data_IF_661386605341
#
_entry.id   IF_661386605341
#
_cell.length_a   1.000
_cell.length_b   1.000
_cell.length_c   1.000
_cell.angle_alpha   90.00
_cell.angle_beta   90.00
_cell.angle_gamma   90.00
#
_symmetry.space_group_name_H-M   'P 1'
#
loop_
_entity.id
_entity.type
_entity.pdbx_description
1 polymer ?
#
# COMPACT_ATOMS: atom_id res chain seq x y z
N UNK A 1 31.51 -33.67 -13.36
CA UNK A 1 32.94 -32.99 -13.31
C UNK A 1 33.94 -33.77 -13.52
N UNK A 2 35.17 -33.52 -13.93
CA UNK A 2 36.25 -34.16 -14.34
C UNK A 2 37.01 -34.03 -12.51
N UNK A 3 37.83 -35.10 -12.70
CA UNK A 3 39.17 -35.23 -11.55
C UNK A 3 39.76 -33.80 -11.27
N UNK A 4 39.89 -32.68 -11.73
CA UNK A 4 40.42 -31.30 -11.46
C UNK A 4 39.30 -30.61 -10.92
N UNK A 5 37.95 -30.85 -10.73
CA UNK A 5 36.81 -30.11 -10.24
C UNK A 5 36.18 -29.10 -11.47
N UNK A 6 36.56 -29.31 -12.16
CA UNK A 6 36.06 -28.55 -13.67
C UNK A 6 34.97 -29.38 -14.09
N UNK A 7 33.54 -28.73 -14.36
CA UNK A 7 32.35 -29.07 -14.93
C UNK A 7 32.84 -29.35 -16.57
N UNK A 8 32.20 -30.48 -17.20
CA UNK A 8 32.30 -30.98 -18.54
C UNK A 8 31.32 -30.14 -19.21
N UNK A 9 29.78 -30.25 -18.67
CA UNK A 9 29.20 -29.91 -19.92
C UNK A 9 28.02 -28.45 -18.79
N UNK A 10 27.04 -28.05 -19.07
CA UNK A 10 26.14 -27.31 -18.30
C UNK A 10 25.27 -27.84 -17.57
N UNK A 11 25.01 -27.75 -16.53
CA UNK A 11 24.80 -28.08 -15.61
C UNK A 11 23.26 -26.91 -14.56
N UNK A 12 22.64 -27.82 -14.37
CA UNK A 12 20.88 -27.49 -13.64
C UNK A 12 21.22 -28.39 -12.72
N UNK A 13 21.72 -27.62 -10.97
CA UNK A 13 20.14 -28.52 -10.22
C UNK A 13 19.11 -27.68 -9.44
N UNK A 14 18.03 -28.64 -9.12
CA UNK A 14 17.25 -28.26 -8.72
C UNK A 14 16.89 -28.71 -6.80
N UNK A 15 16.43 -28.30 -6.03
CA UNK A 15 16.08 -28.85 -4.83
C UNK A 15 14.67 -29.45 -5.07
N UNK A 16 14.84 -30.96 -4.55
CA UNK A 16 13.29 -31.60 -3.97
C UNK A 16 11.82 -31.02 -4.31
N UNK A 17 11.90 -29.35 -3.79
CA UNK A 17 10.47 -28.84 -3.45
C UNK A 17 10.76 -27.69 -4.82
N UNK A 18 11.17 -28.03 -5.57
CA UNK A 18 11.43 -26.86 -7.12
C UNK A 18 11.83 -25.08 -6.35
N UNK A 19 11.92 -25.42 -5.28
CA UNK A 19 11.85 -23.83 -4.91
C UNK A 19 13.56 -23.11 -4.97
N UNK A 20 14.74 -24.00 -5.04
CA UNK A 20 15.72 -23.64 -5.05
C UNK A 20 16.76 -24.24 -6.76
N UNK A 21 17.27 -23.12 -7.33
CA UNK A 21 17.93 -24.23 -8.65
C UNK A 21 19.51 -23.04 -8.62
N UNK A 22 20.49 -24.10 -9.26
CA UNK A 22 21.55 -23.37 -9.74
C UNK A 22 21.98 -23.95 -10.59
N UNK A 23 22.37 -22.89 -11.64
CA UNK A 23 22.99 -23.09 -13.34
C UNK A 23 24.58 -22.87 -12.79
N UNK A 24 24.78 -23.92 -13.87
CA UNK A 24 26.59 -24.28 -13.11
C UNK A 24 26.82 -24.31 -14.59
N UNK A 25 27.55 -23.57 -15.28
CA UNK A 25 28.20 -23.39 -16.81
C UNK A 25 29.53 -24.18 -17.04
N UNK A 26 29.16 -24.74 -18.25
CA UNK A 26 30.60 -25.62 -18.75
C UNK A 26 31.78 -25.04 -18.59
N UNK A 27 32.67 -25.40 -17.60
CA UNK A 27 33.83 -25.04 -17.51
C UNK A 27 34.13 -24.33 -16.19
N UNK A 28 33.00 -24.48 -14.93
CA UNK A 28 33.35 -24.09 -14.06
C UNK A 28 34.28 -24.92 -13.08
N UNK A 29 34.78 -24.28 -12.71
CA UNK A 29 36.32 -25.20 -11.25
C UNK A 29 35.01 -25.20 -9.71
N UNK A 30 35.10 -26.04 -9.57
CA UNK A 30 34.42 -26.18 -7.55
C UNK A 30 35.20 -26.50 -7.02
N UNK A 31 35.96 -25.97 -6.04
CA UNK A 31 36.56 -26.85 -4.79
C UNK A 31 35.80 -26.54 -3.76
N UNK A 32 36.70 -27.39 -2.48
CA UNK A 32 36.40 -27.22 -1.11
C UNK A 32 37.22 -26.32 -0.36
N UNK A 33 36.81 -26.65 0.96
CA UNK A 33 37.55 -25.36 1.38
C UNK A 33 39.29 -25.82 1.58
N UNK A 34 39.65 -27.09 1.53
CA UNK A 34 40.59 -27.42 1.64
C UNK A 34 41.24 -27.32 -0.09
N UNK A 35 41.00 -27.06 -1.22
CA UNK A 35 41.49 -27.02 -2.38
C UNK A 35 41.20 -27.98 -3.36
N UNK A 36 41.02 -28.95 -2.74
CA UNK A 36 40.37 -29.95 -3.60
C UNK A 36 39.12 -30.04 -4.63
N UNK A 37 38.82 -30.98 -5.34
CA UNK A 37 37.38 -30.62 -5.99
C UNK A 37 36.85 -30.98 -5.29
N UNK A 38 35.35 -30.78 -5.37
CA UNK A 38 34.34 -30.58 -4.36
C UNK A 38 33.58 -31.80 -5.48
N UNK A 39 33.24 -32.95 -4.37
CA UNK A 39 33.10 -34.20 -5.04
C UNK A 39 31.20 -34.14 -5.21
N UNK A 40 30.88 -33.38 -4.48
CA UNK A 40 28.91 -33.05 -5.00
C UNK A 40 28.35 -31.87 -4.03
N UNK A 41 27.39 -31.76 -4.75
CA UNK A 41 26.61 -30.06 -4.62
C UNK A 41 25.54 -30.68 -4.28
N UNK A 42 25.15 -29.92 -2.57
CA UNK A 42 23.68 -30.03 -2.19
C UNK A 42 23.32 -29.14 -1.69
N UNK A 43 21.97 -29.21 -1.84
CA UNK A 43 21.38 -27.49 -1.12
C UNK A 43 19.97 -28.13 -0.13
N UNK A 44 19.85 -27.75 1.25
CA UNK A 44 19.09 -28.27 2.00
C UNK A 44 18.54 -26.71 3.01
N UNK A 45 17.03 -27.10 2.82
CA UNK A 45 16.20 -26.02 3.73
C UNK A 45 17.12 -25.95 5.01
N UNK A 46 17.18 -24.46 5.27
CA UNK A 46 17.97 -23.80 6.58
C UNK A 46 16.62 -24.05 7.37
N UNK A 47 16.66 -24.77 8.43
CA UNK A 47 15.29 -24.99 9.62
C UNK A 47 15.51 -23.73 10.98
N UNK A 48 16.35 -23.60 10.78
CA UNK A 48 17.17 -22.39 11.79
C UNK A 48 17.79 -20.97 11.53
N UNK A 49 17.86 -20.41 10.46
CA UNK A 49 17.82 -19.73 10.04
C UNK A 49 18.49 -18.17 10.51
N UNK A 50 20.02 -17.92 10.37
CA UNK A 50 19.94 -16.66 11.40
C UNK A 50 19.25 -15.52 11.67
N UNK A 51 19.30 -15.47 12.27
CA UNK A 51 18.43 -13.82 12.33
C UNK A 51 18.78 -12.59 11.60
N UNK A 52 17.73 -12.07 10.76
CA UNK A 52 17.69 -10.81 10.00
C UNK A 52 17.91 -9.64 10.47
N UNK A 53 17.44 -8.28 9.78
CA UNK A 53 17.19 -7.09 10.20
C UNK A 53 15.83 -6.86 10.21
N UNK A 54 15.35 -6.32 11.62
CA UNK A 54 13.86 -5.59 11.50
C UNK A 54 13.13 -5.31 10.79
N UNK A 55 14.02 -4.62 9.19
CA UNK A 55 13.24 -4.28 8.32
C UNK A 55 13.25 -5.14 7.21
N UNK A 56 13.54 -6.22 7.24
CA UNK A 56 13.46 -7.67 6.59
C UNK A 56 12.56 -8.03 6.93
N UNK A 57 11.77 -9.68 5.91
CA UNK A 57 11.66 -10.58 6.17
C UNK A 57 12.11 -11.25 5.68
N UNK A 58 12.10 -13.18 5.64
CA UNK A 58 12.60 -13.80 5.05
C UNK A 58 11.52 -15.02 4.65
N UNK A 59 11.83 -15.18 3.13
CA UNK A 59 10.73 -16.40 2.48
C UNK A 59 10.86 -17.45 2.92
N UNK A 60 12.42 -17.69 2.05
CA UNK A 60 13.08 -18.79 1.95
C UNK A 60 14.34 -19.22 2.51
N UNK A 61 15.29 -19.98 3.10
CA UNK A 61 16.50 -20.12 3.63
C UNK A 61 17.17 -21.69 3.61
N UNK A 62 17.91 -21.83 2.70
CA UNK A 62 18.58 -23.08 2.06
C UNK A 62 20.14 -22.42 2.68
N UNK A 63 21.15 -24.06 3.41
CA UNK A 63 22.61 -24.16 3.56
C UNK A 63 22.54 -24.75 2.13
N UNK A 64 23.61 -24.34 1.29
CA UNK A 64 24.53 -25.22 0.15
C UNK A 64 25.41 -25.35 0.70
N UNK A 65 26.02 -26.76 0.84
CA UNK A 65 26.73 -28.07 1.07
C UNK A 65 27.55 -27.79 2.82
N UNK A 66 28.68 -27.82 2.56
CA UNK A 66 29.19 -27.10 3.62
C UNK A 66 30.39 -26.06 3.18
N UNK A 67 29.87 -24.79 4.48
CA UNK A 67 30.46 -23.43 3.87
C UNK A 67 32.05 -23.74 3.49
N UNK A 68 32.53 -22.86 2.76
CA UNK A 68 33.80 -22.52 2.33
C UNK A 68 34.34 -23.63 1.15
N UNK A 69 33.23 -24.03 0.03
CA UNK A 69 33.35 -24.21 -1.13
C UNK A 69 33.50 -23.32 -2.01
N UNK A 70 34.14 -23.05 -3.21
CA UNK A 70 34.11 -22.00 -3.91
C UNK A 70 33.87 -22.42 -5.79
N UNK A 71 32.97 -21.63 -6.34
CA UNK A 71 32.60 -21.79 -7.96
C UNK A 71 33.86 -20.79 -8.71
N UNK A 72 34.27 -20.74 -9.33
CA UNK A 72 35.32 -20.21 -10.27
C UNK A 72 35.02 -20.27 -12.09
N UNK A 73 34.34 -19.99 -12.89
CA UNK A 73 33.52 -18.19 -12.52
C UNK A 73 32.72 -18.38 -11.50
N UNK A 74 31.66 -17.42 -11.09
CA UNK A 74 30.20 -17.36 -10.64
C UNK A 74 29.65 -18.34 -11.34
N UNK A 75 28.26 -18.87 -10.46
CA UNK A 75 27.13 -19.43 -10.89
C UNK A 75 26.14 -18.75 -10.72
N UNK A 76 24.83 -19.41 -11.45
CA UNK A 76 23.35 -18.47 -11.32
C UNK A 76 23.12 -19.86 -10.26
N UNK A 77 22.26 -18.82 -9.15
CA UNK A 77 21.29 -18.95 -8.20
C UNK A 77 19.55 -18.73 -8.24
N UNK A 78 18.59 -19.03 -8.59
CA UNK A 78 17.31 -18.33 -8.71
C UNK A 78 16.67 -19.46 -7.70
N UNK A 79 15.92 -18.63 -7.04
CA UNK A 79 14.66 -18.66 -6.39
C UNK A 79 13.16 -18.29 -6.35
N UNK A 80 12.17 -19.56 -6.50
CA UNK A 80 11.84 -19.70 -7.35
C UNK A 80 10.22 -19.60 -5.99
N UNK A 81 9.65 -18.83 -6.27
CA UNK A 81 8.52 -18.23 -5.10
C UNK A 81 7.11 -18.79 -5.50
N UNK A 82 6.04 -18.69 -4.44
CA UNK A 82 4.57 -17.81 -4.89
C UNK A 82 4.04 -16.97 -4.13
N UNK A 83 3.94 -16.30 -4.69
CA UNK A 83 2.97 -15.12 -4.45
C UNK A 83 2.20 -14.60 -3.15
N UNK A 84 1.90 -15.79 -3.04
CA UNK A 84 0.78 -16.44 -1.41
C UNK A 84 2.36 -16.30 -0.13
N UNK A 85 3.19 -16.78 -0.38
CA UNK A 85 4.43 -17.62 0.59
C UNK A 85 5.16 -16.01 0.76
N UNK A 86 4.56 -14.90 0.21
CA UNK A 86 4.96 -14.09 0.58
C UNK A 86 4.70 -12.94 1.77
N UNK A 87 5.62 -12.63 2.53
CA UNK A 87 4.49 -11.69 4.02
C UNK A 87 4.55 -10.51 2.95
N UNK A 88 3.24 -10.43 3.62
CA UNK A 88 2.17 -9.45 2.84
C UNK A 88 2.51 -7.83 3.34
N UNK A 89 3.29 -7.50 4.08
CA UNK A 89 4.35 -6.48 3.77
C UNK A 89 5.38 -6.14 2.52
N UNK A 90 6.03 -7.05 2.05
CA UNK A 90 7.20 -7.14 1.55
C UNK A 90 6.27 -7.20 0.12
N UNK A 91 6.51 -6.17 -1.44
CA UNK A 91 6.14 -6.14 -2.44
C UNK A 91 7.41 -7.06 -3.02
N UNK A 92 6.85 -7.94 -4.43
CA UNK A 92 7.69 -8.72 -4.81
C UNK A 92 9.11 -8.03 -5.16
N UNK A 93 9.14 -7.20 -5.62
CA UNK A 93 10.00 -6.12 -7.03
C UNK A 93 11.05 -5.80 -5.33
N UNK A 94 10.77 -5.88 -3.94
CA UNK A 94 11.67 -5.57 -2.83
C UNK A 94 12.27 -6.95 -2.73
N UNK A 95 12.01 -8.39 -3.72
CA UNK A 95 12.85 -9.49 -3.09
C UNK A 95 13.86 -9.55 -3.30
N UNK A 96 15.04 -10.07 -2.97
CA UNK A 96 16.63 -10.22 -3.01
C UNK A 96 17.25 -11.46 -2.39
N UNK A 97 18.34 -12.00 -3.03
CA UNK A 97 18.82 -13.15 -2.73
C UNK A 97 19.78 -12.46 -1.71
N UNK A 98 19.61 -12.84 0.06
CA UNK A 98 20.55 -12.72 0.79
C UNK A 98 21.81 -13.81 0.80
N UNK A 99 23.13 -13.31 1.05
CA UNK A 99 24.38 -14.42 1.69
C UNK A 99 24.50 -14.00 3.06
N UNK A 100 24.61 -15.66 3.18
CA UNK A 100 25.27 -15.37 5.11
C UNK A 100 26.73 -15.40 4.91
N UNK A 101 27.49 -14.37 5.77
CA UNK A 101 28.56 -14.06 5.51
C UNK A 101 29.36 -15.09 7.42
N UNK A 102 28.67 -15.11 7.79
CA UNK A 102 28.93 -15.08 9.39
C UNK A 102 28.47 -14.94 10.52
N UNK A 103 28.59 -13.41 9.98
CA UNK A 103 27.78 -12.82 10.70
C UNK A 103 26.53 -11.44 10.68
N UNK A 104 26.24 -11.59 9.38
CA UNK A 104 24.93 -11.10 8.78
C UNK A 104 24.91 -11.19 7.70
N UNK A 105 23.29 -10.92 6.95
CA UNK A 105 23.30 -11.39 6.22
C UNK A 105 23.62 -10.13 4.71
N UNK A 106 24.31 -10.13 3.76
CA UNK A 106 25.12 -9.26 2.51
C UNK A 106 24.03 -9.82 1.66
N UNK A 107 23.16 -8.37 1.04
CA UNK A 107 22.67 -8.21 -0.08
C UNK A 107 23.63 -8.84 -1.28
N UNK A 108 22.94 -9.72 -2.36
CA UNK A 108 23.18 -9.70 -3.61
C UNK A 108 22.27 -8.96 -4.55
N UNK A 109 23.16 -8.46 -6.05
CA UNK A 109 22.39 -7.97 -7.28
C UNK A 109 21.97 -8.90 -7.36
N UNK A 110 20.23 -9.15 -7.57
CA UNK A 110 19.78 -9.75 -7.47
C UNK A 110 18.32 -8.81 -9.01
N UNK A 111 18.35 -10.16 -9.56
CA UNK A 111 16.88 -9.32 -10.90
C UNK A 111 15.68 -10.58 -10.09
N UNK A 112 14.51 -9.29 -10.23
CA UNK A 112 13.35 -10.14 -9.99
C UNK A 112 12.61 -10.24 -10.90
N UNK A 113 11.63 -11.35 -11.53
CA UNK A 113 10.87 -11.51 -12.31
C UNK A 113 9.27 -11.94 -11.87
N UNK A 114 8.73 -10.87 -12.00
CA UNK A 114 7.15 -11.17 -11.19
C UNK A 114 6.51 -11.55 -12.13
N UNK A 115 6.79 -11.82 -13.15
CA UNK A 115 5.68 -12.70 -14.38
C UNK A 115 6.15 -14.66 -13.87
N UNK A 116 7.31 -14.33 -13.92
CA UNK A 116 8.04 -16.02 -13.73
C UNK A 116 8.19 -16.40 -12.05
N UNK A 117 7.85 -15.64 -11.34
CA UNK A 117 7.66 -15.61 -9.94
C UNK A 117 9.37 -16.31 -9.03
N UNK A 118 10.50 -15.59 -9.46
CA UNK A 118 11.90 -15.94 -9.76
C UNK A 118 12.77 -15.10 -8.98
N UNK A 119 13.71 -15.11 -8.41
CA UNK A 119 14.49 -13.78 -8.14
C UNK A 119 16.05 -14.60 -7.94
N UNK A 120 17.20 -13.91 -9.15
CA UNK A 120 18.54 -14.98 -9.13
C UNK A 120 19.24 -13.94 -8.77
N UNK A 121 20.30 -14.62 -9.29
CA UNK A 121 21.71 -13.77 -8.95
C UNK A 121 23.02 -14.61 -8.71
N UNK A 122 24.26 -14.02 -8.84
CA UNK A 122 25.51 -14.90 -9.12
C UNK A 122 26.23 -15.08 -8.03
N UNK A 123 26.65 -16.21 -7.78
CA UNK A 123 26.92 -16.81 -6.95
C UNK A 123 28.13 -16.88 -6.71
N UNK A 124 29.61 -17.10 -5.65
CA UNK A 124 31.15 -17.20 -5.79
C UNK A 124 31.60 -18.70 -4.93
N UNK A 125 30.80 -19.17 -3.70
CA UNK A 125 30.83 -20.00 -3.05
C UNK A 125 29.86 -20.83 -2.52
N UNK A 126 29.69 -21.72 -1.73
CA UNK A 126 28.84 -22.23 -0.49
C UNK A 126 28.51 -21.34 0.50
N UNK A 127 27.38 -21.04 0.78
CA UNK A 127 27.18 -20.43 1.82
C UNK A 127 26.05 -21.13 2.51
N UNK A 128 24.96 -20.27 3.59
CA UNK A 128 23.48 -20.19 3.54
C UNK A 128 23.17 -18.91 2.86
N UNK A 129 22.06 -19.23 1.62
CA UNK A 129 21.52 -17.80 1.07
C UNK A 129 19.57 -18.45 1.17
N UNK A 130 19.17 -16.80 1.37
CA UNK A 130 17.71 -16.98 1.32
C UNK A 130 17.44 -15.78 0.81
N UNK A 131 16.07 -16.13 0.41
CA UNK A 131 15.25 -14.94 -0.26
C UNK A 131 14.79 -14.06 0.72
N UNK A 132 15.02 -13.00 0.76
CA UNK A 132 14.78 -12.28 1.83
C UNK A 132 13.74 -11.38 0.96
N UNK A 133 13.34 -10.00 1.69
CA UNK A 133 13.16 -9.10 1.07
C UNK A 133 12.72 -7.67 2.23
N UNK A 134 13.16 -6.80 1.37
CA UNK A 134 12.89 -4.81 2.13
C UNK A 134 11.07 -4.99 2.61
N UNK A 135 10.63 -4.82 3.72
CA UNK A 135 9.31 -4.22 4.39
C UNK A 135 9.48 -2.88 3.81
N UNK A 136 7.93 -2.68 3.10
CA UNK A 136 7.61 -2.01 2.90
C UNK A 136 7.29 -0.82 3.57
N UNK A 137 7.36 0.82 3.95
CA UNK A 137 7.49 1.80 5.10
C UNK A 137 6.20 1.90 4.44
N UNK A 138 4.45 1.93 5.04
CA UNK A 138 3.48 2.06 4.84
C UNK A 138 3.49 3.92 4.20
N UNK A 139 2.81 4.15 3.42
CA UNK A 139 2.63 5.13 3.21
C UNK A 139 1.71 6.05 4.00
N UNK A 140 2.05 7.27 4.37
CA UNK A 140 1.19 8.41 4.93
C UNK A 140 -0.20 9.22 3.93
N UNK A 141 -0.84 8.99 4.64
CA UNK A 141 -2.06 9.90 4.10
C UNK A 141 -2.53 11.01 5.14
N UNK A 142 -2.55 12.48 4.88
CA UNK A 142 -3.99 13.35 5.48
C UNK A 142 -4.11 14.50 4.58
N UNK A 143 -5.81 14.28 4.75
CA UNK A 143 -6.56 15.50 4.27
C UNK A 143 -6.40 16.68 5.34
N UNK A 144 -5.69 17.70 4.45
CA UNK A 144 -5.44 19.27 4.99
C UNK A 144 -6.62 20.18 4.42
N UNK A 145 -7.41 19.99 3.38
CA UNK A 145 -8.78 20.58 3.61
C UNK A 145 -9.73 19.49 2.61
N UNK A 146 -11.28 19.89 2.46
CA UNK A 146 -11.82 20.85 3.67
C UNK A 146 -11.76 19.64 4.79
N UNK A 147 -12.24 20.60 5.91
CA UNK A 147 -12.56 19.34 7.14
C UNK A 147 -14.12 18.07 6.74
N UNK A 148 -14.24 17.36 7.27
CA UNK A 148 -14.93 16.67 6.86
C UNK A 148 -16.84 16.99 7.59
N UNK A 149 -18.02 17.28 6.94
CA UNK A 149 -19.07 17.96 7.04
C UNK A 149 -18.70 19.42 6.68
N UNK A 150 -17.71 19.92 6.08
CA UNK A 150 -17.31 21.49 5.22
C UNK A 150 -19.09 21.39 4.44
N UNK A 151 -19.68 22.51 4.20
CA UNK A 151 -20.69 23.14 3.85
C UNK A 151 -20.35 24.29 2.12
N UNK A 152 -20.50 23.87 0.84
CA UNK A 152 -20.25 24.91 0.08
C UNK A 152 -21.70 25.44 -0.27
N UNK A 153 -21.53 26.59 -0.74
CA UNK A 153 -22.72 27.52 -1.39
C UNK A 153 -22.95 27.39 -3.01
N UNK A 154 -21.60 26.40 -3.38
CA UNK A 154 -21.81 26.25 -4.99
C UNK A 154 -21.32 24.64 -4.86
N UNK A 155 -21.30 23.98 -5.85
CA UNK A 155 -20.67 22.77 -6.53
C UNK A 155 -19.55 22.63 -6.58
N UNK A 156 -18.60 23.74 -6.12
CA UNK A 156 -16.99 23.33 -6.49
C UNK A 156 -16.59 23.42 -5.10
N UNK A 157 -16.07 22.10 -5.35
CA UNK A 157 -15.08 21.55 -4.05
C UNK A 157 -13.82 21.19 -4.22
N UNK A 158 -13.18 21.65 -3.58
CA UNK A 158 -11.52 21.21 -3.95
C UNK A 158 -11.23 20.58 -2.56
N UNK A 159 -10.72 19.29 -2.60
CA UNK A 159 -10.01 18.57 -1.55
C UNK A 159 -8.36 18.23 -1.81
N UNK A 160 -7.75 18.90 -1.11
CA UNK A 160 -6.48 18.85 -0.59
C UNK A 160 -5.31 18.05 0.28
N UNK A 161 -4.28 16.84 0.09
CA UNK A 161 -3.78 16.12 0.63
C UNK A 161 -2.41 16.57 0.93
N UNK A 162 -2.00 15.97 2.29
CA UNK A 162 -0.88 15.48 2.53
C UNK A 162 -0.20 14.31 2.59
N UNK A 163 0.72 13.72 1.78
CA UNK A 163 1.20 12.43 1.37
C UNK A 163 2.92 12.64 2.15
N UNK A 164 3.14 11.56 2.70
CA UNK A 164 4.84 11.30 3.23
C UNK A 164 4.38 9.91 2.98
N UNK A 165 6.40 9.37 2.55
CA UNK A 165 6.92 8.61 2.79
C UNK A 165 6.15 8.05 1.24
N UNK A 166 5.82 8.34 0.05
CA UNK A 166 5.31 8.49 -0.93
C UNK A 166 5.66 9.24 -2.57
N UNK A 167 6.43 9.04 -3.49
CA UNK A 167 6.91 9.68 -4.74
C UNK A 167 5.32 9.74 -5.53
N UNK A 168 4.87 10.55 -5.80
CA UNK A 168 3.42 10.20 -6.29
C UNK A 168 3.95 10.64 -7.95
N UNK A 169 3.71 9.43 -8.71
CA UNK A 169 4.09 9.81 -9.97
C UNK A 169 3.28 9.33 -11.15
N UNK A 170 3.11 9.24 -12.51
CA UNK A 170 2.31 8.67 -13.46
C UNK A 170 2.79 8.11 -14.68
N UNK A 171 1.56 7.69 -15.53
CA UNK A 171 2.73 6.51 -16.81
C UNK A 171 2.44 5.41 -15.98
N UNK A 172 2.87 4.36 -17.16
CA UNK A 172 2.68 2.78 -16.77
C UNK A 172 4.17 2.02 -16.19
N UNK A 173 3.86 1.74 -15.20
CA UNK A 173 5.32 1.62 -14.79
C UNK A 173 5.35 0.14 -13.56
N UNK A 174 6.39 -0.43 -13.59
CA UNK A 174 6.43 -1.00 -11.93
C UNK A 174 6.17 -0.84 -11.02
N UNK A 175 6.11 -1.56 -9.87
CA UNK A 175 5.85 -1.16 -8.77
C UNK A 175 6.96 -1.01 -8.32
N UNK A 176 7.62 -0.11 -7.35
CA UNK A 176 8.65 0.27 -6.47
C UNK A 176 8.41 1.17 -5.38
N UNK A 177 8.94 0.21 -4.60
CA UNK A 177 8.71 0.95 -3.11
C UNK A 177 8.98 2.46 -2.67
N UNK A 178 8.20 3.04 -2.35
CA UNK A 178 8.23 4.56 -1.78
C UNK A 178 7.61 4.97 -3.45
N UNK A 179 7.30 4.47 -4.17
CA UNK A 179 6.83 4.72 -5.42
C UNK A 179 5.46 4.90 -5.69
N UNK A 180 4.36 5.60 -6.24
CA UNK A 180 2.66 5.53 -6.23
C UNK A 180 2.00 6.65 -6.81
N UNK A 181 0.05 6.32 -6.41
CA UNK A 181 -0.17 7.47 -6.79
C UNK A 181 -1.51 7.55 -6.18
N UNK A 182 -2.18 8.33 -6.48
CA UNK A 182 -3.36 8.70 -5.88
C UNK A 182 -4.71 8.77 -6.57
N UNK A 183 -5.86 8.35 -6.01
CA UNK A 183 -7.19 8.41 -6.74
C UNK A 183 -7.76 8.68 -5.67
N UNK A 184 -8.69 9.77 -6.78
CA UNK A 184 -10.02 10.43 -5.84
C UNK A 184 -11.18 9.90 -6.13
N UNK A 185 -12.05 9.46 -5.00
CA UNK A 185 -13.36 9.09 -5.72
C UNK A 185 -14.87 10.33 -4.87
N UNK A 186 -15.50 9.92 -5.81
CA UNK A 186 -16.74 10.54 -5.90
C UNK A 186 -17.69 9.63 -5.34
N UNK A 187 -18.49 9.89 -4.42
CA UNK A 187 -20.10 9.21 -4.21
C UNK A 187 -19.84 7.27 -4.36
N UNK A 188 -19.05 7.17 -4.06
CA UNK A 188 -18.44 5.39 -4.71
C UNK A 188 -17.53 5.18 -3.36
N UNK A 189 -18.17 3.82 -3.08
CA UNK A 189 -16.76 2.99 -1.94
C UNK A 189 -15.88 2.26 -2.81
N UNK A 190 -14.89 2.89 -1.49
CA UNK A 190 -13.37 2.54 -2.10
C UNK A 190 -12.83 1.01 -2.16
N UNK A 191 -12.12 0.79 -3.61
CA UNK A 191 -11.72 -0.31 -4.21
C UNK A 191 -10.77 -0.91 -2.58
N UNK A 192 -10.23 -2.40 -2.00
CA UNK A 192 -9.64 -2.02 -1.13
C UNK A 192 -8.91 -3.79 -1.32
N UNK A 193 -9.23 -4.35 -1.91
CA UNK A 193 -8.98 -5.71 -2.28
C UNK A 193 -7.64 -6.08 -2.75
N UNK A 194 -7.11 -6.49 -2.17
CA UNK A 194 -5.37 -6.91 -2.37
C UNK A 194 -5.12 -7.50 -4.04
N UNK A 195 -4.37 -7.08 -4.74
CA UNK A 195 -4.08 -7.27 -6.27
C UNK A 195 -4.61 -7.25 -7.20
N UNK A 196 -6.03 -6.36 -6.96
CA UNK A 196 -6.99 -6.11 -7.91
C UNK A 196 -7.01 -4.45 -7.96
N UNK A 197 -7.06 -3.78 -9.12
CA UNK A 197 -7.60 -2.73 -9.49
C UNK A 197 -8.05 -1.56 -8.40
N UNK A 198 -7.85 -0.58 -8.32
CA UNK A 198 -8.78 0.01 -7.14
C UNK A 198 -9.29 1.23 -8.08
N UNK A 199 -9.63 0.94 -9.21
CA UNK A 199 -10.36 1.39 -10.14
C UNK A 199 -11.69 1.30 -10.16
N UNK A 200 -12.82 2.33 -10.48
CA UNK A 200 -14.17 2.04 -10.27
C UNK A 200 -14.37 2.57 -11.32
N UNK A 201 -16.01 2.68 -11.62
CA UNK A 201 -16.96 2.65 -13.13
C UNK A 201 -16.05 4.26 -13.09
N UNK A 202 -16.45 4.71 -14.62
CA UNK A 202 -16.00 5.51 -15.26
C UNK A 202 -17.12 6.95 -14.61
N UNK A 203 -16.14 8.43 -14.24
CA UNK A 203 -16.60 9.23 -13.72
C UNK A 203 -17.13 9.27 -12.53
N UNK A 204 -16.85 7.91 -11.79
CA UNK A 204 -16.65 7.81 -9.98
C UNK A 204 -15.05 8.37 -9.09
N UNK A 205 -14.02 8.27 -10.29
CA UNK A 205 -12.91 8.40 -10.08
C UNK A 205 -12.32 9.41 -10.60
N UNK A 206 -10.57 9.79 -10.47
CA UNK A 206 -9.65 10.51 -10.72
C UNK A 206 -8.53 9.68 -10.51
N UNK A 207 -7.87 9.29 -11.11
CA UNK A 207 -6.40 8.76 -10.98
C UNK A 207 -5.31 9.85 -11.22
N UNK A 208 -4.54 10.65 -10.38
CA UNK A 208 -3.55 11.24 -10.38
C UNK A 208 -2.05 11.30 -9.53
N UNK A 209 -1.40 12.13 -9.79
CA UNK A 209 -0.11 12.40 -9.29
C UNK A 209 0.07 13.79 -8.51
N UNK A 210 -1.14 14.13 -8.48
CA UNK A 210 -1.26 15.57 -7.69
C UNK A 210 -2.07 15.49 -6.19
N UNK A 211 -1.56 16.44 -5.70
CA UNK A 211 -2.29 16.61 -3.98
C UNK A 211 -3.17 17.59 -3.80
N UNK A 212 -3.85 17.69 -4.76
CA UNK A 212 -5.62 18.15 -4.83
C UNK A 212 -5.69 17.75 -5.96
N UNK A 213 -7.77 17.89 -5.60
CA UNK A 213 -8.37 17.99 -6.83
C UNK A 213 -9.53 18.85 -6.58
N UNK A 214 -10.55 19.10 -7.74
CA UNK A 214 -11.37 20.28 -7.71
C UNK A 214 -12.56 18.91 -8.19
N UNK A 215 -13.75 19.25 -7.44
CA UNK A 215 -15.20 18.69 -8.42
C UNK A 215 -15.86 19.99 -8.64
N UNK A 216 -16.51 20.15 -9.76
CA UNK A 216 -17.24 21.43 -10.31
C UNK A 216 -18.34 20.84 -10.51
N UNK A 217 -19.49 21.68 -10.56
CA UNK A 217 -21.02 21.05 -10.81
C UNK A 217 -21.20 19.66 -9.94
N UNK A 218 -20.99 19.92 -8.53
CA UNK A 218 -21.60 18.65 -7.64
C UNK A 218 -23.03 19.35 -7.42
N UNK A 219 -23.77 18.27 -7.77
CA UNK A 219 -25.34 18.51 -7.72
C UNK A 219 -25.57 18.97 -5.47
N UNK A 220 -26.93 19.61 -5.78
CA UNK A 220 -27.22 19.98 -3.89
C UNK A 220 -27.41 18.86 -3.48
N UNK A 221 -26.58 18.65 -1.87
CA UNK A 221 -26.86 17.49 -1.39
C UNK A 221 -25.69 17.05 -0.33
N UNK A 222 -25.77 15.65 0.20
CA UNK A 222 -24.08 15.49 0.36
C UNK A 222 -23.84 14.59 -0.22
N UNK A 223 -22.35 14.90 -0.31
CA UNK A 223 -20.63 14.07 -1.13
C UNK A 223 -19.92 13.55 -0.30
N UNK A 224 -19.70 12.07 -0.56
CA UNK A 224 -18.47 11.59 -0.15
C UNK A 224 -17.09 11.66 -0.81
N UNK A 225 -16.38 12.21 -0.20
CA UNK A 225 -14.93 12.37 -0.99
C UNK A 225 -13.72 11.49 -0.27
N UNK A 226 -13.83 9.93 -1.25
CA UNK A 226 -12.60 9.24 -1.18
C UNK A 226 -11.44 9.32 -1.85
N UNK A 227 -10.27 8.59 -0.54
CA UNK A 227 -8.77 9.37 -1.17
C UNK A 227 -8.11 7.80 -1.15
N UNK A 228 -7.92 7.46 -2.00
CA UNK A 228 -6.77 5.87 -1.91
C UNK A 228 -5.19 6.41 -2.20
N UNK A 229 -4.35 6.14 -1.38
CA UNK A 229 -2.75 6.11 -2.06
C UNK A 229 -2.77 4.40 -2.47
N UNK A 230 -2.25 4.20 -3.69
CA UNK A 230 -1.88 3.23 -4.56
C UNK A 230 -0.89 3.02 -5.08
N UNK A 231 -0.43 1.48 -5.17
CA UNK A 231 1.07 1.50 -6.49
C UNK A 231 0.77 2.26 -7.63
N UNK A 232 1.99 1.96 -8.27
CA UNK A 232 1.90 2.12 -9.64
C UNK A 232 1.28 1.21 -10.73
N UNK A 233 0.94 0.22 -10.13
CA UNK A 233 0.17 -0.52 -11.27
C UNK A 233 -1.27 -0.15 -10.68
N UNK A 234 -1.65 0.38 -9.84
CA UNK A 234 -3.16 0.92 -9.27
C UNK A 234 -3.90 0.17 -8.34
N UNK A 235 -3.02 -1.21 -7.97
CA UNK A 235 -3.40 -1.62 -7.01
C UNK A 235 -2.90 -1.29 -5.25
N UNK A 236 -4.48 -1.43 -4.21
CA UNK A 236 -3.97 -1.22 -2.38
C UNK A 236 -2.54 -1.40 -2.18
N UNK A 237 -2.05 -0.71 -1.65
CA UNK A 237 -0.99 -0.87 -0.86
C UNK A 237 -1.71 -1.58 0.28
N UNK A 238 -0.86 -2.52 1.44
CA UNK A 238 -0.98 -3.56 2.01
C UNK A 238 -0.33 -3.18 3.78
N UNK A 239 -1.11 -2.67 4.67
CA UNK A 239 -2.02 -2.55 4.43
C UNK A 239 -2.95 -1.47 3.57
N UNK A 240 -4.62 -1.36 3.31
CA UNK A 240 -4.97 -0.14 2.24
C UNK A 240 -4.50 1.71 2.68
N UNK A 241 -4.27 2.41 2.22
CA UNK A 241 -3.92 3.70 2.70
C UNK A 241 -5.30 4.41 1.98
N UNK A 242 -6.15 4.33 2.96
CA UNK A 242 -7.35 5.57 2.38
C UNK A 242 -8.01 6.52 3.53
N UNK A 243 -8.27 7.60 3.32
CA UNK A 243 -9.49 8.59 3.57
C UNK A 243 -10.52 8.71 3.01
N UNK A 244 -11.78 9.31 3.72
CA UNK A 244 -13.02 9.64 3.15
C UNK A 244 -13.49 10.71 4.29
N UNK A 245 -14.14 11.65 3.38
CA UNK A 245 -14.72 12.84 4.02
C UNK A 245 -16.27 13.05 3.26
N UNK A 246 -17.04 13.51 4.41
CA UNK A 246 -18.42 14.29 3.58
C UNK A 246 -18.58 15.80 3.64
N UNK A 247 -19.23 15.98 2.35
CA UNK A 247 -19.01 17.72 2.03
C UNK A 247 -20.56 17.41 2.10
N UNK A 248 -21.14 18.87 2.40
CA UNK A 248 -22.53 19.61 1.69
C UNK A 248 -22.40 20.50 0.63
N UNK A 249 -23.05 20.45 -0.26
CA UNK A 249 -23.53 21.54 -1.44
C UNK A 249 -24.91 21.68 -1.06
N UNK A 250 -24.73 23.11 -0.91
CA UNK A 250 -26.25 23.77 -0.55
C UNK A 250 -27.15 23.68 -2.20
N UNK A 251 -28.53 23.87 -1.84
CA UNK A 251 -29.28 24.08 -2.74
C UNK A 251 -29.60 25.72 -3.13
N UNK A 252 -28.79 25.84 -4.50
CA UNK A 252 -29.57 27.04 -4.72
C UNK A 252 -30.60 28.03 -4.24
N UNK A 253 -30.44 28.63 -3.75
CA UNK A 253 -31.97 29.58 -2.80
C UNK A 253 -32.38 29.44 -2.28
N UNK A 254 -31.74 27.97 -0.71
CA UNK A 254 -31.99 28.67 0.40
C UNK A 254 -31.37 29.55 0.94
N UNK A 255 -32.33 30.86 0.64
CA UNK A 255 -32.13 31.79 1.60
C UNK A 255 -33.31 31.33 3.05
N UNK A 256 -33.00 31.36 4.08
CA UNK A 256 -33.62 31.49 4.99
C UNK A 256 -34.70 32.45 5.32
N UNK A 257 -35.76 32.21 4.57
CA UNK A 257 -36.93 33.29 5.23
C UNK A 257 -37.16 33.16 6.72
N UNK A 258 -36.14 33.92 6.89
CA UNK A 258 -37.12 34.57 8.46
C UNK A 258 -38.43 35.40 8.45
N UNK A 259 -38.99 34.76 8.11
CA UNK A 259 -40.21 35.75 8.65
C UNK A 259 -40.61 35.94 9.84
N UNK A 260 -40.03 37.43 9.95
CA UNK A 260 -40.08 38.49 11.40
C UNK A 260 -41.80 38.43 10.81
N UNK A 261 -42.44 38.35 12.04
CA UNK A 261 -43.71 39.03 11.81
C UNK A 261 -43.55 40.49 12.33
N UNK A 262 -44.13 41.47 11.04
CA UNK A 262 -44.53 42.42 11.10
C UNK A 262 -45.11 43.20 11.81
N UNK A 263 -44.85 44.06 13.50
CA UNK A 263 -45.23 44.15 13.92
C UNK A 263 -46.28 45.52 14.04
N UNK A 264 -47.66 45.68 13.94
CA UNK A 264 -48.54 45.95 13.57
C UNK A 264 -48.83 47.32 14.61
N UNK A 265 -48.55 47.93 14.54
CA UNK A 265 -49.09 49.73 15.18
C UNK A 265 -48.85 50.85 14.50
N UNK A 266 -50.17 51.87 14.79
CA UNK A 266 -50.56 52.76 14.78
C UNK A 266 -51.76 53.28 13.84
N UNK A 267 -52.92 52.75 14.00
CA UNK A 267 -53.60 53.65 14.99
C UNK A 267 -54.67 54.64 14.17
N UNK A 268 -55.84 54.22 14.26
CA UNK A 268 -57.11 55.19 14.39
C UNK A 268 -58.40 54.25 14.38
N UNK A 269 -58.99 54.62 15.74
CA UNK A 269 -60.25 55.13 16.20
C UNK A 269 -61.15 53.55 15.69
N UNK A 270 -61.76 53.07 17.42
CA UNK A 270 -63.24 53.49 17.65
C UNK A 270 -63.07 52.83 19.56
N UNK A 271 -64.31 53.22 20.11
CA UNK A 271 -64.63 53.18 21.36
C UNK A 271 -65.64 51.58 21.27
N UNK A 272 -65.24 50.73 22.34
CA UNK A 272 -66.40 50.23 23.44
C UNK A 272 -65.53 48.76 24.04
N UNK A 273 -65.63 49.31 25.26
CA UNK A 273 -66.16 48.22 26.72
C UNK A 273 -66.16 46.36 26.54
N UNK A 274 -66.27 46.04 27.81
CA UNK A 274 -64.87 44.64 28.15
C UNK A 274 -65.69 43.35 27.84
N UNK A 275 -64.58 42.61 28.53
CA UNK A 275 -65.35 40.78 27.92
C UNK A 275 -64.12 39.96 28.15
N UNK A 276 -64.18 39.34 29.74
CA UNK A 276 -63.55 38.57 30.06
C UNK A 276 -63.58 36.77 29.78
N UNK A 277 -62.26 36.14 29.68
CA UNK A 277 -62.45 34.62 29.74
C UNK A 277 -61.61 34.16 28.78
N UNK A 278 -60.66 32.79 29.37
CA UNK A 278 -60.45 31.87 29.38
C UNK A 278 -59.56 31.38 27.71
N UNK A 279 -58.56 30.47 28.12
CA UNK A 279 -58.00 28.95 27.62
C UNK A 279 -57.20 29.33 26.50
N UNK A 280 -55.55 28.76 26.72
CA UNK A 280 -55.02 27.22 27.79
C UNK A 280 -54.62 26.97 26.26
N UNK A 281 -53.14 26.36 25.99
CA UNK A 281 -52.87 25.50 25.64
C UNK A 281 -51.05 25.65 25.67
N UNK A 282 -50.29 24.98 26.52
CA UNK A 282 -48.60 24.76 26.55
C UNK A 282 -48.99 23.73 25.64
N UNK A 283 -47.53 24.01 24.39
CA UNK A 283 -46.59 22.71 24.11
C UNK A 283 -45.31 23.05 24.11
N UNK A 284 -44.85 22.32 24.85
CA UNK A 284 -43.53 22.48 25.31
C UNK A 284 -42.69 21.88 24.00
N UNK A 285 -41.36 22.35 23.91
CA UNK A 285 -40.14 21.87 23.22
C UNK A 285 -38.98 22.08 24.02
N UNK A 286 -38.61 20.80 23.90
CA UNK A 286 -37.54 20.09 25.12
C UNK A 286 -36.33 20.02 24.27
N UNK A 287 -35.36 20.54 24.96
CA UNK A 287 -34.00 21.25 24.66
C UNK A 287 -33.11 20.56 25.68
N UNK A 288 -32.31 19.35 24.59
CA UNK A 288 -31.32 18.59 25.31
C UNK A 288 -29.86 18.80 25.22
N UNK A 289 -29.47 19.75 26.03
CA UNK A 289 -28.14 19.67 25.76
C UNK A 289 -27.37 18.66 26.73
N UNK A 290 -26.27 17.95 25.68
CA UNK A 290 -25.26 17.20 26.26
C UNK A 290 -23.99 17.78 26.74
N UNK A 291 -23.54 18.06 27.41
CA UNK A 291 -22.37 18.09 28.09
C UNK A 291 -21.98 16.79 28.48
N UNK A 292 -20.44 16.51 28.43
CA UNK A 292 -19.51 16.15 28.54
C UNK A 292 -18.45 16.37 28.97
N UNK A 293 -17.82 16.46 30.22
CA UNK A 293 -16.43 17.09 30.65
C UNK A 293 -15.52 15.83 31.04
N UNK A 294 -14.26 15.99 30.93
CA UNK A 294 -13.17 14.59 31.47
C UNK A 294 -13.27 14.67 32.20
N UNK A 295 -13.25 13.45 33.00
CA UNK A 295 -12.42 13.04 33.76
C UNK A 295 -11.66 11.89 33.19
#
# INVERSE_FOLDING_TARGET
MNATGRTTTDGLLTTLDGVLSISIPSGTIIRNAAGQPQPFISALVETSPPSIEPHQRMVYAYSLGTPGATFSPTVGMTFFYNETGIPKEILESNLFIGQWDGVRWNPLPSLVDTIANSVSASITNFSTYALLGFVQVPPVLAITSPVNGAVFDTGTVTLSIDVDNLTLLTGTRPNIAGEGRVIYYLDVEIPVEQGKTAITAPGTFTDAAVTSKTWTNLAPGTHSLGIQLVQNDRTPFNPPVTAVLNVIVKSPGATATSTIPADNNGDLNDNTIPGLMIGGALVVILILILVARNT
#
